data_IF_143911138372
#
_entry.id   IF_143911138372
#
_cell.length_a   1.000
_cell.length_b   1.000
_cell.length_c   1.000
_cell.angle_alpha   90.00
_cell.angle_beta   90.00
_cell.angle_gamma   90.00
#
_symmetry.space_group_name_H-M   'P 1'
#
loop_
_entity.id
_entity.type
_entity.pdbx_description
1 polymer ?
#
# COMPACT_ATOMS: atom_id res chain seq x y z
N UNK A 1 -4.59 24.03 20.45
CA UNK A 1 -4.22 23.83 19.54
C UNK A 1 -3.09 22.59 20.05
N UNK A 2 -3.40 21.63 19.70
CA UNK A 2 -1.94 21.33 20.14
C UNK A 2 -2.07 20.34 18.37
N UNK A 3 -0.45 20.55 17.23
CA UNK A 3 -0.46 20.53 16.10
C UNK A 3 -0.64 18.63 16.06
N UNK A 4 -1.77 18.07 15.64
CA UNK A 4 -1.93 16.98 15.95
C UNK A 4 -0.70 16.66 14.18
N UNK A 5 0.39 17.03 14.81
CA UNK A 5 1.24 16.45 13.43
C UNK A 5 1.67 15.05 14.22
N UNK A 6 0.61 14.13 13.51
CA UNK A 6 1.48 12.69 13.70
C UNK A 6 2.28 12.55 12.95
N UNK A 7 3.63 11.76 13.53
CA UNK A 7 4.77 11.52 12.98
C UNK A 7 5.20 10.93 11.83
N UNK A 8 5.31 11.82 10.78
CA UNK A 8 5.43 11.76 9.33
C UNK A 8 5.84 10.17 9.16
N UNK A 9 5.25 9.23 8.71
CA UNK A 9 5.86 7.37 8.10
C UNK A 9 7.03 7.91 6.74
N UNK A 10 7.83 7.01 7.32
CA UNK A 10 8.99 7.03 6.40
C UNK A 10 8.17 5.71 5.20
N UNK A 11 7.57 6.27 4.12
CA UNK A 11 6.93 5.51 3.12
C UNK A 11 8.01 4.57 2.52
N UNK A 12 9.27 4.99 2.04
CA UNK A 12 10.28 4.19 1.37
C UNK A 12 10.51 2.79 2.24
N UNK A 13 10.82 3.43 3.82
CA UNK A 13 11.47 2.29 4.81
C UNK A 13 10.02 0.75 4.98
N UNK A 14 8.69 1.38 4.77
CA UNK A 14 7.71 0.84 4.35
C UNK A 14 7.75 -0.03 3.39
N UNK A 15 8.05 0.41 2.08
CA UNK A 15 7.58 -0.23 0.72
C UNK A 15 9.02 -0.98 0.46
N UNK A 16 10.29 -0.58 1.44
CA UNK A 16 11.73 -2.05 1.33
C UNK A 16 11.34 -2.86 1.69
N UNK A 17 11.02 -2.82 3.28
CA UNK A 17 10.78 -3.68 4.26
C UNK A 17 9.42 -4.62 3.39
N UNK A 18 8.43 -3.99 2.45
CA UNK A 18 7.33 -5.24 2.15
C UNK A 18 7.90 -5.97 0.69
N UNK A 19 9.20 -4.93 -0.03
CA UNK A 19 9.42 -5.91 -1.24
C UNK A 19 10.85 -6.93 -0.76
N UNK A 20 11.39 -6.32 0.40
CA UNK A 20 11.94 -7.53 0.63
C UNK A 20 11.53 -9.04 1.56
N UNK A 21 9.89 -8.79 1.67
CA UNK A 21 9.30 -10.12 1.92
C UNK A 21 8.77 -10.74 0.69
N UNK A 22 8.44 -10.19 0.11
CA UNK A 22 8.02 -10.32 -1.24
C UNK A 22 9.16 -11.28 -2.07
N UNK A 23 10.09 -11.00 -1.91
CA UNK A 23 11.40 -11.45 -2.69
C UNK A 23 12.08 -12.75 -1.70
N UNK A 24 11.88 -12.65 -0.54
CA UNK A 24 11.91 -13.77 -0.04
C UNK A 24 10.91 -15.03 0.12
N UNK A 25 9.49 -14.35 0.29
CA UNK A 25 8.59 -16.04 -0.27
C UNK A 25 8.80 -16.18 -2.03
N UNK A 26 9.03 -15.27 -2.89
CA UNK A 26 9.46 -15.92 -4.62
C UNK A 26 10.03 -14.80 -5.12
N UNK A 27 11.31 -15.60 -4.93
CA UNK A 27 12.38 -14.48 -5.55
C UNK A 27 12.51 -14.79 -7.11
N UNK A 28 11.39 -15.47 -7.59
CA UNK A 28 11.02 -15.56 -9.41
C UNK A 28 10.30 -14.47 -9.73
N UNK A 29 9.59 -13.59 -9.09
CA UNK A 29 9.21 -12.22 -9.40
C UNK A 29 9.83 -11.53 -9.29
N UNK A 30 9.46 -10.68 -10.32
CA UNK A 30 9.83 -8.92 -10.81
C UNK A 30 9.50 -7.85 -9.91
N UNK A 31 9.92 -7.32 -8.88
CA UNK A 31 9.48 -6.08 -8.77
C UNK A 31 9.74 -4.44 -9.46
N UNK A 32 8.57 -3.91 -9.35
CA UNK A 32 9.08 -2.56 -9.58
C UNK A 32 8.09 -1.37 -8.46
N UNK A 33 8.63 -0.46 -8.44
CA UNK A 33 7.88 0.79 -7.15
C UNK A 33 8.29 1.62 -7.73
N UNK A 34 7.52 3.06 -6.96
CA UNK A 34 7.37 4.28 -7.55
C UNK A 34 6.97 4.95 -6.14
N UNK A 35 7.45 5.72 -5.73
CA UNK A 35 7.33 6.47 -4.44
C UNK A 35 6.79 7.72 -5.06
N UNK A 36 5.85 8.35 -4.38
CA UNK A 36 4.96 9.66 -4.92
C UNK A 36 5.50 10.53 -3.64
N UNK A 37 6.47 10.87 -3.78
CA UNK A 37 7.19 11.86 -2.20
C UNK A 37 6.04 12.81 -2.04
N UNK A 38 5.09 13.95 -2.49
CA UNK A 38 4.40 15.31 -1.99
C UNK A 38 3.45 14.33 -1.88
N UNK A 39 2.97 13.06 -1.79
CA UNK A 39 1.63 12.43 -1.13
C UNK A 39 2.12 11.59 -0.41
N UNK A 40 3.95 11.41 -0.09
CA UNK A 40 3.92 10.35 0.81
C UNK A 40 3.33 9.07 0.79
N UNK A 41 3.12 8.49 -0.27
CA UNK A 41 2.82 7.05 -0.53
C UNK A 41 3.54 6.35 -1.58
N UNK A 42 3.61 5.28 -2.23
CA UNK A 42 3.68 4.38 -2.84
C UNK A 42 3.33 3.60 -3.75
N UNK A 43 3.52 3.06 -4.45
CA UNK A 43 3.06 1.76 -5.48
C UNK A 43 4.20 0.40 -5.76
N UNK A 44 3.98 -0.75 -5.29
CA UNK A 44 4.26 -2.06 -5.65
C UNK A 44 4.22 -2.90 -6.79
N UNK A 45 4.76 -3.12 -7.90
CA UNK A 45 4.09 -3.49 -8.90
C UNK A 45 4.83 -4.95 -9.11
N UNK A 46 4.36 -6.26 -9.02
CA UNK A 46 4.54 -7.33 -9.09
C UNK A 46 4.28 -8.07 -10.57
N UNK A 47 5.14 -9.02 -10.92
CA UNK A 47 4.94 -9.56 -11.94
C UNK A 47 5.92 -10.96 -12.09
N UNK A 48 5.16 -11.83 -12.74
CA UNK A 48 5.87 -12.52 -13.38
C UNK A 48 6.01 -13.56 -14.90
N UNK A 49 7.24 -13.12 -15.40
CA UNK A 49 7.57 -13.18 -16.91
C UNK A 49 7.33 -11.64 -17.44
N UNK A 50 6.25 -11.95 -18.19
CA UNK A 50 5.46 -10.75 -18.58
C UNK A 50 3.58 -10.48 -18.76
N UNK A 51 3.84 -11.14 -17.12
CA UNK A 51 2.37 -11.37 -16.45
C UNK A 51 2.24 -10.51 -15.23
N UNK A 52 1.56 -9.27 -15.41
CA UNK A 52 0.98 -8.65 -14.04
C UNK A 52 0.01 -9.75 -12.92
N UNK A 53 1.09 -9.90 -12.01
CA UNK A 53 -0.01 -10.27 -10.74
C UNK A 53 -0.17 -9.83 -9.75
N UNK A 54 -0.01 -8.34 -9.85
CA UNK A 54 -0.36 -7.40 -8.81
C UNK A 54 0.09 -6.29 -8.32
N UNK A 55 -0.60 -5.32 -8.13
CA UNK A 55 -0.88 -3.96 -7.54
C UNK A 55 -0.86 -3.45 -6.39
N UNK A 56 0.02 -3.04 -5.62
CA UNK A 56 0.02 -2.89 -3.66
C UNK A 56 0.41 -1.32 -3.43
N UNK A 57 -0.67 -0.66 -3.05
CA UNK A 57 -0.81 0.86 -2.90
C UNK A 57 -0.62 0.85 -1.45
N UNK A 58 0.65 1.46 -0.88
CA UNK A 58 1.43 1.44 0.31
C UNK A 58 0.82 3.48 0.81
N UNK A 59 0.13 3.17 1.50
CA UNK A 59 -0.07 4.67 2.08
C UNK A 59 0.22 4.96 3.67
N UNK A 60 0.39 6.04 3.44
CA UNK A 60 0.70 7.35 5.28
C UNK A 60 -0.59 6.86 5.80
N UNK A 61 -0.75 7.84 6.76
CA UNK A 61 -1.26 8.20 8.30
C UNK A 61 -2.31 8.93 7.47
N UNK A 62 -2.00 10.07 6.37
CA UNK A 62 -3.00 10.99 5.18
C UNK A 62 -3.40 10.45 3.75
N UNK A 63 -2.15 10.04 3.27
CA UNK A 63 -2.42 9.37 1.79
C UNK A 63 -3.56 8.83 1.11
N UNK A 64 -3.77 7.93 2.42
CA UNK A 64 -5.50 7.07 1.81
C UNK A 64 -6.32 7.84 1.86
N UNK A 65 -6.81 9.50 1.89
CA UNK A 65 -7.64 10.28 2.01
C UNK A 65 -7.65 11.08 1.21
N UNK A 66 -6.91 10.82 0.55
CA UNK A 66 -6.98 11.78 -0.98
C UNK A 66 -8.11 11.27 -1.61
N UNK A 67 -8.98 12.74 -2.31
CA UNK A 67 -10.28 12.41 -3.27
C UNK A 67 -10.20 11.62 -3.77
N UNK A 68 -8.98 11.14 -4.66
CA UNK A 68 -8.91 10.28 -5.83
C UNK A 68 -8.78 8.87 -5.54
N UNK A 69 -7.86 8.79 -4.01
CA UNK A 69 -7.34 7.22 -3.67
C UNK A 69 -8.74 6.03 -3.84
N UNK A 70 -9.58 5.97 -3.65
CA UNK A 70 -10.67 4.83 -4.23
C UNK A 70 -10.86 4.60 -4.62
N UNK A 71 -10.95 5.83 -6.01
CA UNK A 71 -10.91 5.43 -7.63
C UNK A 71 -9.22 4.77 -8.20
N UNK A 72 -8.51 5.08 -7.69
CA UNK A 72 -7.51 4.42 -8.19
C UNK A 72 -6.93 3.12 -7.35
N UNK A 73 -7.35 2.48 -6.72
CA UNK A 73 -7.35 1.19 -6.31
C UNK A 73 -8.26 0.53 -7.26
N UNK A 74 -9.56 0.95 -7.47
CA UNK A 74 -10.57 0.27 -8.37
C UNK A 74 -10.32 0.13 -9.43
N UNK A 75 -9.24 1.39 -10.20
CA UNK A 75 -9.16 1.26 -11.82
C UNK A 75 -7.91 0.12 -12.08
N UNK A 76 -6.89 0.21 -10.83
CA UNK A 76 -5.91 -0.62 -11.18
C UNK A 76 -6.35 -2.19 -11.11
N UNK A 77 -7.69 -2.62 -10.62
CA UNK A 77 -8.20 -3.73 -10.90
C UNK A 77 -8.32 -4.34 -11.65
N UNK A 78 -8.42 -5.72 -12.39
CA UNK A 78 -9.06 -6.21 -13.46
C UNK A 78 -9.19 -7.96 -12.84
N UNK A 79 -9.86 -8.55 -13.72
CA UNK A 79 -10.19 -9.83 -13.77
C UNK A 79 -8.94 -10.97 -13.14
N UNK A 80 -7.79 -10.08 -13.48
CA UNK A 80 -6.39 -11.29 -12.96
C UNK A 80 -5.24 -10.33 -11.82
N UNK A 81 -5.94 -9.27 -12.08
CA UNK A 81 -4.64 -8.68 -10.74
C UNK A 81 -5.35 -8.43 -9.43
N UNK A 82 -4.52 -8.91 -8.97
CA UNK A 82 -4.55 -8.65 -7.33
C UNK A 82 -4.03 -7.12 -6.60
N UNK A 83 -5.21 -6.52 -6.42
CA UNK A 83 -5.14 -5.25 -5.63
C UNK A 83 -5.19 -5.21 -3.75
N UNK A 84 -3.70 -4.73 -3.64
CA UNK A 84 -3.83 -4.41 -2.21
C UNK A 84 -3.36 -3.31 -1.73
N UNK A 85 -4.42 -2.79 -0.95
CA UNK A 85 -4.24 -1.27 -0.21
C UNK A 85 -3.51 -1.33 1.37
N UNK A 86 -2.33 -1.29 1.90
CA UNK A 86 -1.39 -1.09 2.33
C UNK A 86 -1.27 -0.05 3.46
N UNK A 87 -1.75 0.02 4.65
CA UNK A 87 -2.08 0.87 5.33
C UNK A 87 -1.74 0.94 6.91
N UNK A 88 -1.35 1.98 7.16
CA UNK A 88 -1.20 2.43 8.83
C UNK A 88 -2.29 1.41 9.32
N UNK A 89 -1.69 0.57 10.88
CA UNK A 89 -2.51 -0.21 10.93
C UNK A 89 -3.93 0.68 12.09
N UNK A 90 -3.52 1.85 12.36
CA UNK A 90 -4.76 2.99 12.96
C UNK A 90 -6.12 3.08 11.77
N UNK A 91 -4.95 3.17 10.68
CA UNK A 91 -5.91 3.41 9.33
C UNK A 91 -6.78 2.03 9.12
N UNK A 92 -6.73 1.07 9.13
CA UNK A 92 -7.34 -0.44 8.75
C UNK A 92 -8.69 -0.51 8.80
N UNK A 93 -9.20 -0.12 9.54
CA UNK A 93 -10.83 -0.41 9.92
C UNK A 93 -11.25 1.04 9.41
N UNK A 94 -11.30 1.91 9.39
CA UNK A 94 -11.60 2.88 8.18
C UNK A 94 -11.41 2.67 6.80
N UNK A 95 -10.52 2.50 6.10
CA UNK A 95 -10.25 2.09 5.09
C UNK A 95 -10.76 0.86 4.33
N UNK A 96 -10.80 -0.47 5.23
CA UNK A 96 -11.62 -1.49 4.97
C UNK A 96 -13.04 -1.14 4.99
N UNK A 97 -13.56 -0.76 5.99
CA UNK A 97 -15.01 -0.20 5.94
C UNK A 97 -15.52 0.41 4.37
N UNK A 98 -14.72 1.36 3.93
CA UNK A 98 -14.98 2.26 3.06
C UNK A 98 -14.86 1.30 1.31
N UNK A 99 -13.76 -0.03 1.79
CA UNK A 99 -13.60 -0.19 0.33
C UNK A 99 -13.99 -1.79 0.58
N UNK A 100 -14.57 -2.50 1.60
CA UNK A 100 -15.60 -3.60 1.50
C UNK A 100 -16.25 -3.92 0.50
N UNK A 101 -17.46 -2.89 -0.22
CA UNK A 101 -18.12 -3.40 -1.14
C UNK A 101 -17.61 -3.48 -2.25
N UNK A 102 -16.06 -3.41 -2.88
CA UNK A 102 -14.98 -3.59 -3.35
C UNK A 102 -14.51 -4.67 -2.97
N UNK A 103 -14.56 -5.86 -2.36
CA UNK A 103 -13.83 -6.53 -2.09
C UNK A 103 -13.92 -7.91 -3.20
N UNK A 104 -14.98 -8.26 -3.84
CA UNK A 104 -15.72 -9.01 -4.64
C UNK A 104 -15.03 -9.08 -5.65
N UNK A 105 -14.01 -7.60 -6.22
CA UNK A 105 -13.41 -7.28 -7.58
C UNK A 105 -11.75 -7.46 -7.24
N UNK A 106 -11.42 -8.44 -6.32
CA UNK A 106 -9.86 -8.19 -6.48
C UNK A 106 -9.34 -7.55 -5.24
N UNK A 107 -9.62 -6.76 -5.03
CA UNK A 107 -9.21 -5.80 -3.94
C UNK A 107 -9.44 -6.20 -2.47
N UNK A 108 -8.10 -5.56 -1.72
CA UNK A 108 -7.78 -6.67 -0.50
C UNK A 108 -7.59 -4.71 0.43
N UNK A 109 -7.62 -4.87 2.34
CA UNK A 109 -6.39 -4.17 2.29
C UNK A 109 -6.15 -4.71 3.42
N UNK A 110 -4.73 -4.26 3.79
CA UNK A 110 -3.40 -5.31 4.77
C UNK A 110 -3.10 -3.68 5.39
N UNK A 111 -2.97 -3.96 6.88
CA UNK A 111 -2.35 -3.33 7.34
C UNK A 111 -0.83 -3.49 8.03
N UNK A 112 0.11 -2.44 8.06
CA UNK A 112 1.72 -2.47 8.39
C UNK A 112 1.76 -4.12 9.45
N UNK A 113 0.87 -3.84 10.38
CA UNK A 113 0.79 -4.51 11.59
C UNK A 113 0.44 -6.35 10.76
N UNK A 114 -0.54 -6.25 10.12
CA UNK A 114 -0.61 -7.29 9.13
C UNK A 114 0.39 -7.87 8.50
N UNK A 115 1.07 -7.28 8.23
CA UNK A 115 2.28 -7.95 7.16
C UNK A 115 3.47 -7.49 8.29
N UNK A 116 3.73 -7.37 9.44
CA UNK A 116 4.64 -7.57 9.96
C UNK A 116 5.66 -6.42 10.22
N UNK A 117 5.40 -5.45 9.40
CA UNK A 117 6.24 -3.97 8.82
C UNK A 117 6.10 -3.23 9.97
N UNK A 118 7.23 -2.44 10.42
CA UNK A 118 7.45 -1.68 11.32
C UNK A 118 7.85 -0.27 10.61
N UNK A 119 6.31 0.65 10.87
CA UNK A 119 7.10 2.31 10.10
C UNK A 119 7.60 2.98 11.22
N UNK A 120 8.77 3.69 10.93
CA UNK A 120 9.50 4.47 11.66
C UNK A 120 8.88 5.70 11.04
N UNK A 121 9.46 6.59 11.67
CA UNK A 121 9.65 8.29 11.87
C UNK A 121 10.19 8.56 10.39
N UNK A 122 9.67 9.72 9.32
CA UNK A 122 10.26 10.37 8.36
C UNK A 122 11.39 10.93 9.16
N UNK A 123 12.30 11.02 8.71
CA UNK A 123 13.67 11.80 9.46
C UNK A 123 13.59 13.07 8.81
N UNK A 124 13.44 14.11 9.84
CA UNK A 124 13.29 15.64 9.37
C UNK A 124 14.64 16.13 9.17
#
# INVERSE_FOLDING_TARGET
MKDELGVLIDIEDVILQRIEQIEEDDPDLVIGYEIIGDENRGIIITALEDLLISVEFVESDLSWRRELAEQEYIDAGDEDILVAVIVPTEAYLEVYSRLRKHAEKGLMVLSYESLGILSTPLAG
#
